data_IF_842578142252
#
_entry.id   IF_842578142252
#
_cell.length_a   1.000
_cell.length_b   1.000
_cell.length_c   1.000
_cell.angle_alpha   90.00
_cell.angle_beta   90.00
_cell.angle_gamma   90.00
#
_symmetry.space_group_name_H-M   'P 1'
#
loop_
_entity.id
_entity.type
_entity.pdbx_description
1 polymer ?
#
# COMPACT_ATOMS: atom_id res chain seq x y z
N UNK A 1 34.85 10.64 -7.65
CA UNK A 1 34.04 12.24 -8.12
C UNK A 1 32.43 12.11 -7.75
N UNK A 2 32.14 13.05 -6.87
CA UNK A 2 30.74 13.18 -6.87
C UNK A 2 29.63 13.20 -7.72
N UNK A 3 29.83 13.38 -8.95
CA UNK A 3 29.22 13.23 -10.07
C UNK A 3 28.88 11.92 -10.65
N UNK A 4 29.27 10.77 -10.22
CA UNK A 4 28.51 9.56 -10.84
C UNK A 4 27.44 8.71 -10.11
N UNK A 5 27.44 9.63 -8.45
CA UNK A 5 25.95 8.62 -8.08
C UNK A 5 24.72 9.40 -8.46
N UNK A 6 24.20 10.40 -8.86
CA UNK A 6 23.34 11.48 -9.28
C UNK A 6 22.63 10.48 -10.82
N UNK A 7 23.44 9.85 -11.38
CA UNK A 7 23.04 9.29 -12.71
C UNK A 7 21.85 8.21 -12.24
N UNK A 8 22.53 7.12 -11.24
CA UNK A 8 21.19 6.12 -10.76
C UNK A 8 19.97 6.61 -10.29
N UNK A 9 19.98 7.93 -9.58
CA UNK A 9 18.48 8.56 -8.86
C UNK A 9 17.57 8.55 -10.01
N UNK A 10 18.04 9.45 -11.10
CA UNK A 10 17.14 9.93 -12.49
C UNK A 10 16.57 8.82 -13.15
N UNK A 11 16.71 7.80 -13.15
CA UNK A 11 16.08 6.42 -14.01
C UNK A 11 15.10 5.96 -13.33
N UNK A 12 14.69 5.93 -12.04
CA UNK A 12 13.24 6.09 -10.97
C UNK A 12 11.94 6.69 -11.39
N UNK A 13 12.04 7.90 -11.86
CA UNK A 13 11.21 9.56 -12.58
C UNK A 13 10.24 8.95 -13.61
N UNK A 14 10.80 8.54 -14.47
CA UNK A 14 10.44 8.30 -15.92
C UNK A 14 9.50 7.28 -16.25
N UNK A 15 9.73 6.40 -15.00
CA UNK A 15 8.77 5.17 -15.17
C UNK A 15 7.20 5.02 -14.64
N UNK A 16 7.05 6.68 -14.19
CA UNK A 16 5.31 6.62 -13.31
C UNK A 16 4.57 6.74 -14.37
N UNK A 17 4.96 6.98 -15.60
CA UNK A 17 3.85 7.66 -16.91
C UNK A 17 3.47 6.90 -17.80
N UNK A 18 3.11 5.34 -17.46
CA UNK A 18 2.98 4.26 -18.39
C UNK A 18 2.47 2.80 -17.78
N UNK A 19 1.24 2.94 -16.91
CA UNK A 19 0.36 2.41 -16.37
C UNK A 19 -0.70 2.54 -15.37
N UNK A 20 -1.78 3.48 -16.16
CA UNK A 20 -2.72 3.61 -15.32
C UNK A 20 -3.82 2.15 -16.46
N UNK A 21 -3.55 1.51 -15.41
CA UNK A 21 -4.72 0.52 -15.00
C UNK A 21 -5.64 0.55 -14.51
N UNK A 22 -6.75 1.03 -15.47
CA UNK A 22 -8.15 1.67 -15.46
C UNK A 22 -8.97 0.68 -14.44
N UNK A 23 -8.63 0.21 -13.01
CA UNK A 23 -9.27 -0.18 -12.57
C UNK A 23 -10.13 0.86 -11.59
N UNK A 24 -11.21 0.88 -12.16
CA UNK A 24 -12.60 1.74 -11.13
C UNK A 24 -12.85 1.36 -10.37
N UNK A 25 -12.53 1.71 -8.89
CA UNK A 25 -13.31 1.68 -8.11
C UNK A 25 -14.94 2.34 -8.26
N UNK A 26 -16.07 1.67 -8.47
CA UNK A 26 -17.08 1.98 -8.61
C UNK A 26 -17.27 3.78 -8.35
N UNK A 27 -17.54 4.41 -9.49
CA UNK A 27 -17.98 6.34 -8.90
C UNK A 27 -19.48 5.57 -8.58
N UNK A 28 -20.25 6.37 -7.18
CA UNK A 28 -21.50 6.25 -7.13
C UNK A 28 -21.75 7.46 -6.29
N UNK A 29 -21.67 8.68 -6.90
CA UNK A 29 -22.43 9.88 -6.46
C UNK A 29 -23.04 9.63 -5.29
N UNK A 30 -23.17 9.85 -3.91
CA UNK A 30 -23.95 10.23 -3.04
C UNK A 30 -23.62 11.32 -2.03
N UNK A 31 -24.26 12.06 -1.94
CA UNK A 31 -24.72 13.70 -2.02
C UNK A 31 -24.04 14.01 -0.33
N UNK A 32 -23.81 15.19 0.21
CA UNK A 32 -23.77 15.54 1.28
C UNK A 32 -24.45 15.38 2.58
N UNK A 33 -23.94 14.63 3.44
CA UNK A 33 -24.48 14.22 4.76
C UNK A 33 -23.28 13.95 5.47
N UNK A 34 -22.94 14.65 6.66
CA UNK A 34 -23.04 14.70 8.32
C UNK A 34 -21.93 13.72 8.54
N UNK A 35 -21.71 14.44 9.72
CA UNK A 35 -20.80 14.24 10.70
C UNK A 35 -19.21 13.92 10.60
N UNK A 36 -18.38 14.74 10.70
CA UNK A 36 -17.02 14.27 11.25
C UNK A 36 -17.16 13.94 12.83
N UNK A 37 -16.56 12.69 12.67
CA UNK A 37 -16.43 12.37 13.97
C UNK A 37 -14.78 11.69 14.00
N UNK A 38 -14.07 12.94 15.17
CA UNK A 38 -12.53 12.57 15.24
C UNK A 38 -11.76 11.30 15.09
N UNK A 39 -12.42 9.92 14.10
CA UNK A 39 -11.52 8.75 14.03
C UNK A 39 -9.97 9.15 13.57
N UNK A 40 -9.09 8.54 14.00
CA UNK A 40 -7.57 8.14 13.49
C UNK A 40 -8.10 7.29 12.18
N UNK A 41 -6.94 7.06 11.11
CA UNK A 41 -6.93 6.67 9.64
C UNK A 41 -7.77 5.27 10.27
N UNK A 42 -8.39 4.89 9.11
CA UNK A 42 -9.59 3.99 9.53
C UNK A 42 -8.52 2.74 9.32
N UNK A 43 -8.38 1.92 10.32
CA UNK A 43 -7.28 0.67 10.32
C UNK A 43 -8.29 -0.81 9.79
N UNK A 44 -8.44 -1.78 9.14
CA UNK A 44 -8.81 -2.85 8.64
C UNK A 44 -8.02 -3.89 8.77
N UNK A 45 -8.42 -5.50 8.31
CA UNK A 45 -7.43 -6.59 8.43
C UNK A 45 -8.14 -6.73 7.02
N UNK A 46 -7.04 -7.10 6.06
CA UNK A 46 -7.11 -7.96 5.01
C UNK A 46 -6.45 -8.95 4.60
N UNK A 47 -6.97 -10.20 4.40
CA UNK A 47 -6.61 -11.65 4.80
C UNK A 47 -6.46 -11.76 3.07
N UNK A 48 -5.42 -12.33 2.77
CA UNK A 48 -4.95 -12.93 1.30
C UNK A 48 -4.39 -14.56 1.32
N UNK A 49 -4.86 -14.70 0.58
CA UNK A 49 -3.86 -16.06 -0.02
C UNK A 49 -3.64 -16.55 -1.34
N UNK A 50 -2.24 -17.00 -1.32
CA UNK A 50 -1.53 -17.11 -2.53
C UNK A 50 -2.20 -18.33 -3.47
N UNK A 51 -2.24 -18.06 -4.72
CA UNK A 51 -3.03 -18.89 -5.35
C UNK A 51 -1.56 -19.84 -5.28
N UNK A 52 -2.29 -21.21 -5.76
CA UNK A 52 -1.20 -22.67 -5.44
C UNK A 52 -0.39 -22.29 -7.37
N UNK A 53 0.96 -22.37 -6.83
CA UNK A 53 2.15 -21.64 -7.91
C UNK A 53 2.47 -20.27 -7.90
N UNK A 54 1.52 -19.46 -7.12
CA UNK A 54 1.71 -18.04 -7.52
C UNK A 54 3.18 -17.50 -6.42
N UNK A 55 4.08 -17.17 -7.29
CA UNK A 55 5.10 -16.55 -6.45
C UNK A 55 4.93 -15.41 -5.77
N UNK A 56 4.40 -14.49 -6.04
CA UNK A 56 3.58 -13.53 -5.61
C UNK A 56 2.00 -12.85 -5.23
N UNK A 57 2.13 -11.84 -4.09
CA UNK A 57 0.54 -11.55 -3.75
C UNK A 57 0.28 -10.12 -4.61
N UNK A 58 0.98 -9.91 -5.93
CA UNK A 58 0.79 -8.74 -6.78
C UNK A 58 0.65 -7.64 -6.44
N UNK A 59 1.77 -7.52 -5.48
CA UNK A 59 2.13 -5.75 -4.86
C UNK A 59 3.36 -5.79 -4.67
N UNK A 60 4.07 -4.47 -4.48
CA UNK A 60 5.27 -3.97 -3.69
C UNK A 60 5.14 -3.05 -2.77
N UNK A 61 6.46 -3.54 -1.82
CA UNK A 61 6.20 -2.94 -0.48
C UNK A 61 7.39 -1.93 -0.27
N UNK A 62 7.41 -0.77 0.49
CA UNK A 62 8.96 -0.35 0.68
C UNK A 62 8.52 -0.09 2.59
N UNK A 63 9.66 0.10 2.89
CA UNK A 63 10.33 0.32 4.54
C UNK A 63 9.63 1.53 4.26
N UNK A 64 8.93 2.33 5.33
CA UNK A 64 9.04 3.75 5.80
C UNK A 64 8.72 4.09 7.44
N UNK A 65 8.38 5.04 7.51
CA UNK A 65 8.30 5.37 8.92
C UNK A 65 8.98 5.59 10.00
N UNK A 66 9.25 6.33 11.51
CA UNK A 66 9.91 6.80 11.99
C UNK A 66 11.02 5.84 12.52
N UNK A 67 12.61 6.72 12.80
CA UNK A 67 13.07 5.46 13.48
C UNK A 67 12.55 4.65 14.89
N UNK A 68 12.34 3.60 15.02
CA UNK A 68 11.48 3.26 15.91
C UNK A 68 10.08 2.53 16.30
N UNK A 69 9.33 3.31 15.14
CA UNK A 69 7.87 2.29 14.83
C UNK A 69 7.79 2.43 13.05
N UNK A 70 8.79 1.42 12.60
CA UNK A 70 8.30 1.55 10.80
C UNK A 70 7.43 0.31 10.54
N UNK A 71 7.19 0.76 9.08
CA UNK A 71 5.75 0.31 8.64
C UNK A 71 6.40 0.05 7.60
N UNK A 72 5.54 -1.06 6.49
CA UNK A 72 5.50 -0.95 5.27
C UNK A 72 4.68 -0.85 4.30
N UNK A 73 4.53 0.34 3.32
CA UNK A 73 3.76 0.87 2.53
C UNK A 73 3.67 0.43 1.65
N UNK A 74 2.31 -0.20 0.57
CA UNK A 74 2.19 -0.48 -0.58
C UNK A 74 2.45 0.86 -1.47
N UNK A 75 3.75 0.12 -2.48
CA UNK A 75 3.82 1.01 -3.62
C UNK A 75 3.30 0.83 -4.99
N UNK A 76 2.89 -0.10 -5.65
CA UNK A 76 2.09 -0.22 -6.68
C UNK A 76 0.98 -1.82 -6.08
N UNK A 77 0.24 -1.84 -6.83
CA UNK A 77 -0.17 -2.92 -7.13
C UNK A 77 -0.82 -3.42 -8.34
N UNK A 78 -0.87 -4.87 -8.83
CA UNK A 78 -0.43 -5.62 -9.88
C UNK A 78 -1.40 -6.90 -9.96
N UNK A 79 -1.76 -7.27 -10.82
CA UNK A 79 -1.71 -8.87 -10.67
C UNK A 79 -2.01 -9.56 -9.37
N UNK A 80 -2.21 -10.02 -8.78
CA UNK A 80 -2.07 -11.38 -8.13
C UNK A 80 -3.39 -11.71 -7.08
N UNK A 81 -3.34 -11.48 -5.76
CA UNK A 81 -4.25 -11.77 -4.33
C UNK A 81 -4.60 -10.35 -3.76
N UNK A 82 -4.10 -9.33 -4.08
CA UNK A 82 -4.16 -8.09 -3.23
C UNK A 82 -5.32 -7.76 -4.41
N UNK A 83 -4.95 -7.42 -5.51
CA UNK A 83 -5.21 -7.00 -6.85
C UNK A 83 -7.31 -7.88 -6.42
N UNK A 84 -7.23 -9.04 -6.29
CA UNK A 84 -7.99 -10.04 -6.58
C UNK A 84 -9.15 -9.61 -5.24
N UNK A 85 -8.44 -9.54 -3.98
CA UNK A 85 -9.08 -8.90 -3.04
C UNK A 85 -9.73 -7.34 -2.98
N UNK A 86 -9.12 -6.62 -3.31
CA UNK A 86 -9.79 -5.78 -3.82
C UNK A 86 -10.65 -5.44 -4.85
N UNK A 87 -10.92 -6.29 -5.87
CA UNK A 87 -12.18 -6.61 -6.56
C UNK A 87 -13.46 -6.98 -6.01
N UNK A 88 -13.53 -7.71 -4.64
CA UNK A 88 -14.49 -7.81 -3.80
C UNK A 88 -14.63 -7.14 -2.82
N UNK A 89 -13.89 -6.19 -2.42
CA UNK A 89 -13.66 -5.34 -1.56
C UNK A 89 -15.30 -4.85 -1.16
N UNK A 90 -15.44 -4.28 -0.08
CA UNK A 90 -16.64 -3.27 0.34
C UNK A 90 -15.87 -1.69 0.02
N UNK A 91 -17.17 -0.99 0.01
CA UNK A 91 -16.38 0.29 -0.33
C UNK A 91 -15.57 1.62 1.27
N UNK A 92 -14.55 1.91 0.71
CA UNK A 92 -14.03 2.09 1.85
C UNK A 92 -12.66 1.79 2.15
N UNK A 93 -12.54 0.03 2.21
CA UNK A 93 -12.15 -0.84 2.21
C UNK A 93 -11.14 -1.37 1.01
N UNK A 94 -10.96 -0.65 0.08
CA UNK A 94 -9.97 -1.21 -0.98
C UNK A 94 -8.73 -0.83 -0.18
N UNK A 95 -7.88 -1.04 -0.54
CA UNK A 95 -5.97 -1.14 -0.40
C UNK A 95 -5.21 -0.12 -2.04
N UNK A 96 -5.60 1.11 -1.79
CA UNK A 96 -4.59 2.08 -2.65
C UNK A 96 -2.83 1.53 -2.43
N UNK A 97 -2.44 2.14 -3.27
CA UNK A 97 -0.96 2.30 -3.14
C UNK A 97 -0.92 3.37 -2.12
N UNK A 98 0.43 3.54 -1.73
CA UNK A 98 0.63 4.34 -0.48
C UNK A 98 -0.16 4.14 0.80
N UNK A 99 -1.00 3.05 0.52
CA UNK A 99 -1.33 2.66 2.47
C UNK A 99 -0.62 1.85 2.86
N UNK A 100 -0.45 2.03 4.40
CA UNK A 100 0.24 1.57 5.44
C UNK A 100 -0.05 0.22 6.10
N UNK A 101 0.83 -0.98 5.68
CA UNK A 101 0.78 -1.73 6.51
C UNK A 101 1.42 -1.98 7.59
N UNK A 102 0.80 -1.74 9.16
CA UNK A 102 0.96 -1.78 10.31
C UNK A 102 1.40 -3.04 11.14
N UNK A 103 1.00 -4.36 10.45
CA UNK A 103 1.48 -5.38 11.00
C UNK A 103 0.53 -6.56 9.77
N UNK A 104 1.52 -7.65 9.91
CA UNK A 104 1.34 -8.73 8.82
C UNK A 104 1.87 -10.07 10.39
N UNK A 105 0.71 -10.87 9.89
CA UNK A 105 0.42 -11.65 10.48
C UNK A 105 0.91 -11.86 11.96
N UNK A 106 0.31 -10.78 12.53
CA UNK A 106 0.31 -10.15 14.18
C UNK A 106 1.93 -9.66 14.07
N UNK A 107 3.13 -9.41 13.45
CA UNK A 107 4.10 -8.88 13.80
C UNK A 107 4.19 -7.78 13.02
N UNK A 108 4.60 -6.65 14.00
CA UNK A 108 4.46 -5.20 13.33
C UNK A 108 6.14 -4.80 14.59
N UNK A 109 6.35 -3.07 13.91
CA UNK A 109 7.63 -2.79 14.15
C UNK A 109 9.34 -3.54 13.72
N UNK A 110 8.99 -4.74 13.35
CA UNK A 110 9.74 -5.24 12.60
C UNK A 110 10.01 -5.49 10.94
N UNK A 111 10.32 -4.02 9.91
CA UNK A 111 9.97 -4.46 8.89
C UNK A 111 11.03 -5.81 8.06
N UNK A 112 11.62 -6.56 8.66
CA UNK A 112 12.86 -7.59 7.98
C UNK A 112 11.85 -8.59 8.37
N UNK A 113 11.42 -9.44 9.62
CA UNK A 113 9.94 -9.91 9.90
C UNK A 113 8.85 -9.75 9.66
N UNK A 114 7.79 -8.42 9.01
CA UNK A 114 6.97 -8.37 8.58
C UNK A 114 7.29 -8.67 6.88
N UNK A 115 8.62 -8.98 6.17
CA UNK A 115 8.54 -9.02 4.91
C UNK A 115 8.41 -10.74 5.01
N UNK A 116 9.30 -11.38 5.64
CA UNK A 116 9.19 -12.76 6.24
C UNK A 116 7.65 -13.52 6.09
N UNK A 117 6.72 -12.89 7.18
CA UNK A 117 5.57 -13.09 6.82
C UNK A 117 4.78 -13.07 5.70
N UNK A 118 5.40 -11.93 5.11
CA UNK A 118 4.29 -11.99 3.55
C UNK A 118 4.94 -12.78 2.53
N UNK A 119 6.08 -13.89 3.15
CA UNK A 119 6.25 -14.90 2.01
C UNK A 119 5.09 -16.33 2.44
N UNK A 120 4.34 -16.12 3.29
CA UNK A 120 3.49 -17.08 3.83
C UNK A 120 2.03 -17.25 2.68
N UNK A 121 1.73 -18.19 3.05
CA UNK A 121 0.28 -18.54 1.80
C UNK A 121 -0.68 -18.58 2.29
N UNK A 122 -0.92 -17.66 3.88
CA UNK A 122 -1.73 -17.19 4.18
C UNK A 122 -1.14 -15.81 4.52
N UNK A 123 -1.76 -15.02 4.58
CA UNK A 123 -1.22 -13.81 4.84
C UNK A 123 -2.30 -12.67 5.33
N UNK A 124 -2.34 -12.21 6.47
CA UNK A 124 -3.43 -11.63 7.65
C UNK A 124 -2.21 -10.06 7.54
N UNK A 125 -3.06 -9.01 7.03
CA UNK A 125 -2.21 -7.71 7.01
C UNK A 125 -3.06 -6.54 7.73
N UNK A 126 -2.81 -5.97 8.89
CA UNK A 126 -3.53 -4.97 9.23
C UNK A 126 -3.09 -3.55 8.48
N UNK A 127 -4.05 -3.14 7.93
CA UNK A 127 -3.97 -1.38 6.89
C UNK A 127 -4.73 -0.80 7.20
N UNK A 128 -3.49 0.38 7.06
CA UNK A 128 -4.07 1.62 6.87
C UNK A 128 -4.32 2.49 5.64
N UNK A 129 -5.76 2.82 5.51
CA UNK A 129 -6.00 3.23 4.24
C UNK A 129 -4.79 4.78 4.25
N UNK A 130 -4.28 5.11 3.07
CA UNK A 130 -3.73 6.77 2.84
C UNK A 130 -5.05 7.73 3.12
N UNK A 131 -4.55 8.28 4.51
CA UNK A 131 -5.23 9.54 5.02
C UNK A 131 -5.42 10.55 3.54
N UNK A 132 -6.36 10.29 2.80
CA UNK A 132 -6.35 10.71 1.74
C UNK A 132 -6.14 12.81 0.83
N UNK A 133 -5.87 12.65 1.98
CA UNK A 133 -5.29 14.57 2.17
C UNK A 133 -3.93 14.24 2.78
N UNK A 134 -3.49 13.66 3.76
CA UNK A 134 -2.10 13.73 4.11
C UNK A 134 -0.85 13.45 3.32
N UNK A 135 -1.22 12.41 2.72
CA UNK A 135 0.34 11.76 1.73
C UNK A 135 -0.15 12.26 0.49
N UNK A 136 -0.92 12.84 -0.27
CA UNK A 136 -0.71 13.59 -1.17
C UNK A 136 -0.24 14.71 -0.98
N UNK A 137 1.08 14.89 -0.04
CA UNK A 137 2.36 15.54 -0.54
C UNK A 137 3.40 15.00 -1.26
N UNK A 138 3.27 14.44 -1.98
CA UNK A 138 4.71 14.29 -2.82
C UNK A 138 5.53 15.38 -2.42
N UNK A 139 6.23 14.67 -1.68
CA UNK A 139 7.86 15.34 -1.22
C UNK A 139 8.52 15.47 -3.05
N UNK A 140 8.23 16.73 -3.28
CA UNK A 140 9.28 17.77 -4.62
C UNK A 140 10.15 18.33 -3.41
N UNK A 141 10.74 17.86 -2.63
CA UNK A 141 11.48 18.54 -1.92
C UNK A 141 12.96 19.24 -3.01
N UNK A 142 13.06 20.63 -2.86
CA UNK A 142 13.66 21.31 -3.88
C UNK A 142 15.17 20.67 -3.62
#
# INVERSE_FOLDING_TARGET
TPRARLAEAQALDAKFTAGAARGGCGGAVVGPAAARRGGGPARHIVRLERRPGADRLGFGNVAAGPPGAPVLVVSWIGDGALAAWNRGAPEGLCVPPQSAIVSVNGVSGDVRRMREELRGTVVEMEVVAPDRWKYNQVVNAA
#
